data_IF_784997055643
#
_entry.id   IF_784997055643
#
_cell.length_a   1.000
_cell.length_b   1.000
_cell.length_c   1.000
_cell.angle_alpha   90.00
_cell.angle_beta   90.00
_cell.angle_gamma   90.00
#
_symmetry.space_group_name_H-M   'P 1'
#
loop_
_entity.id
_entity.type
_entity.pdbx_description
1 polymer ?
#
# COMPACT_ATOMS: atom_id res chain seq x y z
N UNK A 1 28.59 35.88 0.20
CA UNK A 1 28.74 34.54 1.01
C UNK A 1 26.91 34.30 1.00
N UNK A 2 25.97 35.74 1.60
CA UNK A 2 24.89 35.52 2.06
C UNK A 2 23.83 34.73 1.17
N UNK A 3 23.68 34.75 -0.27
CA UNK A 3 23.36 34.08 -1.00
C UNK A 3 22.69 32.38 -0.41
N UNK A 4 23.97 31.50 -0.24
CA UNK A 4 23.89 30.40 -0.26
C UNK A 4 23.14 29.25 1.27
N UNK A 5 23.20 30.62 2.28
CA UNK A 5 22.25 30.43 3.31
C UNK A 5 20.80 30.39 3.18
N UNK A 6 20.71 31.27 2.81
CA UNK A 6 19.06 31.58 2.11
C UNK A 6 18.43 30.97 0.85
N UNK A 7 19.07 29.95 -0.11
CA UNK A 7 18.90 28.77 -0.70
C UNK A 7 18.98 27.66 0.26
N UNK A 8 19.73 27.58 1.10
CA UNK A 8 19.64 26.10 2.07
C UNK A 8 18.19 26.19 2.69
N UNK A 9 17.83 27.63 3.43
CA UNK A 9 16.39 27.60 3.74
C UNK A 9 15.59 27.20 3.08
N UNK A 10 15.24 27.88 2.08
CA UNK A 10 14.25 27.33 0.90
C UNK A 10 14.12 26.17 0.41
N UNK A 11 15.13 25.36 0.26
CA UNK A 11 15.66 23.63 0.26
C UNK A 11 14.84 23.31 1.12
N UNK A 12 15.16 23.63 2.64
CA UNK A 12 14.96 23.01 4.14
C UNK A 12 13.48 22.83 3.97
N UNK A 13 12.69 23.77 3.46
CA UNK A 13 11.50 24.18 3.92
C UNK A 13 10.73 23.50 2.89
N UNK A 14 11.07 23.45 1.81
CA UNK A 14 10.51 22.42 0.54
C UNK A 14 10.35 21.46 1.25
N UNK A 15 11.50 20.78 1.39
CA UNK A 15 11.72 19.11 2.00
C UNK A 15 10.80 19.03 3.00
N UNK A 16 10.68 20.28 4.01
CA UNK A 16 10.14 20.04 5.35
C UNK A 16 8.09 19.66 4.91
N UNK A 17 7.89 20.29 4.04
CA UNK A 17 6.07 20.68 3.55
C UNK A 17 6.30 19.08 2.79
N UNK A 18 7.25 18.87 2.35
CA UNK A 18 6.95 17.22 2.11
C UNK A 18 7.24 16.26 3.12
N UNK A 19 6.99 16.88 4.30
CA UNK A 19 7.26 15.70 5.09
C UNK A 19 8.48 14.72 5.67
N UNK A 20 9.24 15.70 5.29
CA UNK A 20 10.96 14.95 5.49
C UNK A 20 10.98 15.19 7.00
N UNK A 21 11.78 14.21 7.81
CA UNK A 21 12.07 14.40 8.69
C UNK A 21 13.65 15.39 9.14
N UNK A 22 14.08 15.99 10.27
CA UNK A 22 15.47 16.55 10.73
C UNK A 22 16.34 15.89 9.95
N UNK A 23 16.62 14.20 9.93
CA UNK A 23 17.77 13.57 9.90
C UNK A 23 17.57 13.62 8.34
N UNK A 24 16.41 13.63 7.70
CA UNK A 24 16.84 13.11 6.18
C UNK A 24 16.88 14.33 5.73
N UNK A 25 16.29 15.96 5.94
CA UNK A 25 17.26 16.93 5.43
C UNK A 25 18.50 17.40 5.44
N UNK A 26 18.95 16.85 6.56
CA UNK A 26 20.15 16.88 6.89
C UNK A 26 21.40 16.25 5.96
N UNK A 27 21.03 15.03 5.43
CA UNK A 27 21.23 13.97 4.26
C UNK A 27 20.86 14.59 3.34
N UNK A 28 19.74 15.25 2.66
CA UNK A 28 19.66 15.71 1.40
C UNK A 28 20.35 17.18 1.38
N UNK A 29 20.55 18.27 2.24
CA UNK A 29 21.49 19.27 1.98
C UNK A 29 22.47 19.28 2.03
N UNK A 30 23.09 17.88 2.94
CA UNK A 30 24.60 18.20 3.42
C UNK A 30 24.71 19.20 4.73
N UNK A 31 23.87 19.38 5.29
CA UNK A 31 23.99 20.14 6.89
C UNK A 31 23.82 19.39 7.94
N UNK A 32 24.62 20.28 8.76
CA UNK A 32 24.84 19.64 10.35
C UNK A 32 23.36 19.28 10.74
N UNK A 33 22.86 18.14 11.27
CA UNK A 33 21.32 18.24 12.20
C UNK A 33 20.66 19.08 13.26
N UNK A 34 22.01 19.85 13.90
CA UNK A 34 21.60 21.29 14.48
C UNK A 34 20.98 22.22 13.41
N UNK A 35 21.34 22.36 12.52
CA UNK A 35 20.76 23.31 11.14
C UNK A 35 19.56 22.71 10.75
N UNK A 36 19.38 21.55 10.11
CA UNK A 36 18.19 21.04 9.71
C UNK A 36 17.29 21.12 10.93
N UNK A 37 17.29 21.01 11.97
CA UNK A 37 16.91 20.72 13.07
C UNK A 37 15.85 22.55 13.49
N UNK A 38 16.73 23.49 13.32
CA UNK A 38 16.06 24.87 13.64
C UNK A 38 15.42 25.05 12.19
N UNK A 39 15.98 24.85 10.88
CA UNK A 39 15.15 25.06 9.96
C UNK A 39 13.93 24.21 10.19
N UNK A 40 13.91 23.14 10.41
CA UNK A 40 12.42 22.21 10.74
C UNK A 40 11.79 22.94 11.79
N UNK A 41 12.17 23.19 13.28
CA UNK A 41 11.55 24.22 13.80
C UNK A 41 10.71 25.65 13.22
N UNK A 42 11.62 26.00 12.67
CA UNK A 42 11.24 27.36 12.19
C UNK A 42 9.83 27.07 10.80
N UNK A 43 10.09 26.19 10.23
CA UNK A 43 8.89 25.41 9.14
C UNK A 43 7.83 25.21 10.44
N UNK A 44 7.95 24.57 11.44
CA UNK A 44 6.55 23.91 12.02
C UNK A 44 6.22 24.54 12.72
N UNK A 45 6.68 25.82 12.98
CA UNK A 45 5.98 27.29 13.79
C UNK A 45 5.86 28.03 13.11
N UNK A 46 5.54 28.06 11.84
CA UNK A 46 5.24 28.95 10.97
C UNK A 46 4.03 27.99 10.34
N UNK A 47 3.90 26.85 9.69
CA UNK A 47 3.24 25.98 8.92
C UNK A 47 2.76 25.17 9.65
N UNK A 48 2.99 24.58 10.68
CA UNK A 48 2.32 23.44 11.74
C UNK A 48 3.20 22.48 11.40
N UNK A 49 2.81 21.16 12.03
CA UNK A 49 3.72 19.73 11.60
C UNK A 49 3.01 19.58 10.19
N UNK A 50 3.95 19.21 9.44
CA UNK A 50 3.12 18.68 7.93
C UNK A 50 3.35 16.90 8.40
N UNK A 51 2.60 16.30 7.38
CA UNK A 51 2.03 15.00 7.55
C UNK A 51 3.36 14.08 7.15
N UNK A 52 3.92 13.11 7.89
CA UNK A 52 5.11 12.77 7.99
C UNK A 52 5.22 12.16 6.14
N UNK A 53 6.10 12.51 5.54
CA UNK A 53 6.64 11.50 4.40
C UNK A 53 7.10 10.27 4.85
N UNK A 54 6.51 9.13 5.37
CA UNK A 54 6.94 7.84 5.25
C UNK A 54 7.83 7.77 4.09
N UNK A 55 8.93 7.25 4.00
CA UNK A 55 9.76 6.98 2.75
C UNK A 55 8.98 6.39 1.55
N UNK A 56 8.37 7.38 0.66
CA UNK A 56 7.62 6.69 -0.57
C UNK A 56 8.62 6.15 -1.30
N UNK A 57 9.26 4.47 -0.97
CA UNK A 57 9.54 3.45 -2.68
C UNK A 57 10.47 4.78 -3.37
N UNK A 58 12.03 4.19 -3.40
CA UNK A 58 12.51 4.52 -4.47
C UNK A 58 12.08 3.35 -5.56
N UNK A 59 12.37 3.86 -6.62
CA UNK A 59 11.58 4.44 -7.37
C UNK A 59 10.91 2.99 -8.30
N UNK A 60 9.44 3.98 -8.92
CA UNK A 60 9.03 2.89 -10.50
C UNK A 60 9.37 1.43 -10.62
N UNK A 61 8.84 0.62 -9.79
CA UNK A 61 9.00 -1.49 -10.30
C UNK A 61 8.21 -0.70 -11.32
N UNK A 62 8.67 -0.09 -13.12
CA UNK A 62 8.09 -0.85 -14.59
C UNK A 62 7.86 -2.21 -14.25
N UNK A 63 7.83 -3.47 -13.40
CA UNK A 63 7.19 -4.98 -13.08
C UNK A 63 6.46 -4.91 -12.73
N UNK A 64 5.21 -5.71 -13.61
CA UNK A 64 3.39 -6.10 -13.16
C UNK A 64 3.89 -7.05 -11.82
N UNK A 65 5.19 -7.14 -11.35
CA UNK A 65 5.19 -7.68 -10.35
C UNK A 65 5.22 -7.38 -8.47
N UNK A 66 4.99 -8.03 -7.35
CA UNK A 66 4.81 -7.33 -6.09
C UNK A 66 5.73 -7.00 -5.62
N UNK A 67 6.07 -5.44 -4.89
CA UNK A 67 7.25 -4.77 -4.49
C UNK A 67 7.73 -5.92 -3.52
N UNK A 68 8.72 -5.77 -3.28
CA UNK A 68 9.72 -6.36 -1.94
C UNK A 68 9.93 -5.05 -0.92
N UNK A 69 9.33 -5.06 0.01
CA UNK A 69 9.42 -4.32 1.40
C UNK A 69 10.05 -5.05 2.84
N UNK A 70 10.92 -4.66 3.25
CA UNK A 70 11.40 -5.24 4.89
C UNK A 70 10.27 -4.93 5.59
N UNK A 71 10.01 -5.61 6.52
CA UNK A 71 8.67 -5.55 8.08
C UNK A 71 9.03 -3.89 8.56
N UNK A 72 10.27 -3.57 8.49
CA UNK A 72 10.34 -2.40 9.27
C UNK A 72 9.57 -1.25 8.49
N UNK A 73 9.71 -1.14 7.18
CA UNK A 73 8.83 -0.37 6.12
C UNK A 73 7.17 -0.15 6.40
N UNK A 74 6.52 -1.57 6.13
CA UNK A 74 5.17 -1.70 6.79
C UNK A 74 4.74 -1.03 8.02
N UNK A 75 5.66 -1.27 8.95
CA UNK A 75 5.47 -0.62 10.22
C UNK A 75 5.45 0.95 10.89
N UNK A 76 6.44 1.11 9.67
CA UNK A 76 6.50 2.89 9.38
C UNK A 76 5.21 3.47 8.40
N UNK A 77 4.95 2.75 7.55
CA UNK A 77 3.95 3.22 6.97
C UNK A 77 3.27 2.37 6.37
N UNK A 78 2.54 2.03 7.06
CA UNK A 78 1.49 1.36 7.11
C UNK A 78 0.05 1.52 6.61
N UNK A 79 -0.40 2.95 6.87
CA UNK A 79 -1.16 3.76 5.85
C UNK A 79 -1.18 3.63 4.74
N UNK A 80 0.21 4.16 4.19
CA UNK A 80 0.52 4.84 3.10
C UNK A 80 0.32 3.42 1.80
N UNK A 81 1.01 2.07 2.52
CA UNK A 81 1.02 1.00 1.93
C UNK A 81 -0.33 0.37 1.96
N UNK A 82 -1.19 0.53 2.51
CA UNK A 82 -2.55 -0.22 2.63
C UNK A 82 -3.57 0.81 1.35
N UNK A 83 -3.42 2.13 1.48
CA UNK A 83 -3.65 3.04 0.17
C UNK A 83 -2.92 2.22 -0.76
N UNK A 84 -1.78 1.69 -1.18
CA UNK A 84 -1.39 1.64 -2.21
C UNK A 84 -2.21 0.04 -2.64
N UNK A 85 -2.06 -0.51 -1.60
CA UNK A 85 -3.02 -2.14 -1.67
C UNK A 85 -4.45 -1.96 -1.92
N UNK A 86 -4.89 -0.87 -1.70
CA UNK A 86 -6.48 -0.84 -2.07
C UNK A 86 -6.77 -0.57 -3.26
N UNK A 87 -5.26 0.73 -4.14
CA UNK A 87 -5.14 0.99 -5.12
C UNK A 87 -4.95 -0.43 -5.95
N UNK A 88 -4.84 -1.46 -5.63
CA UNK A 88 -4.57 -2.99 -6.18
C UNK A 88 -2.49 -2.75 -6.38
N UNK A 89 -2.01 -2.41 -5.97
CA UNK A 89 -1.01 -2.69 -5.52
C UNK A 89 -0.62 -3.83 -4.43
N UNK A 90 0.14 -5.25 -4.74
CA UNK A 90 0.62 -5.88 -4.17
C UNK A 90 2.35 -6.04 -3.51
N UNK A 91 2.08 -6.38 -2.47
CA UNK A 91 4.12 -6.33 -1.51
C UNK A 91 4.30 -7.66 -1.33
N UNK A 92 5.59 -7.93 -1.26
CA UNK A 92 6.11 -9.02 -0.29
C UNK A 92 7.05 -8.64 0.97
N UNK A 93 6.51 -8.79 1.94
CA UNK A 93 7.41 -8.18 2.95
C UNK A 93 7.91 -9.88 3.65
N UNK A 94 9.74 -9.00 3.66
CA UNK A 94 10.72 -9.69 4.42
C UNK A 94 10.91 -9.24 6.03
N UNK A 95 11.88 -10.11 6.76
CA UNK A 95 12.55 -10.41 7.36
C UNK A 95 14.01 -10.91 7.19
N UNK A 96 14.51 -10.20 7.74
CA UNK A 96 15.86 -10.53 7.48
C UNK A 96 16.10 -10.63 6.18
N UNK A 97 15.74 -10.02 5.53
CA UNK A 97 15.62 -10.19 3.91
C UNK A 97 15.32 -11.86 3.12
N UNK A 98 14.38 -12.82 4.19
CA UNK A 98 13.56 -13.65 3.97
C UNK A 98 12.00 -13.12 3.38
N UNK A 99 11.49 -13.64 2.69
CA UNK A 99 9.91 -13.44 2.76
C UNK A 99 8.93 -14.21 3.27
N UNK A 100 8.82 -13.58 4.39
CA UNK A 100 7.57 -14.33 4.90
C UNK A 100 5.84 -13.78 5.27
N UNK A 101 5.36 -13.27 4.36
CA UNK A 101 4.26 -12.41 3.74
C UNK A 101 4.06 -11.47 2.98
N UNK A 102 2.54 -11.89 2.47
CA UNK A 102 2.03 -11.08 1.00
C UNK A 102 1.03 -10.25 1.71
N UNK A 103 0.97 -8.88 0.92
CA UNK A 103 -0.01 -8.00 1.47
C UNK A 103 -0.62 -8.06 -0.26
N UNK A 104 -2.09 -7.92 -0.31
CA UNK A 104 -2.32 -7.31 -1.65
C UNK A 104 -4.10 -7.12 -1.10
N UNK A 105 -5.07 -6.53 -2.36
CA UNK A 105 -5.80 -6.09 -2.01
C UNK A 105 -6.68 -7.56 -1.59
N UNK A 106 -7.80 -7.15 -0.55
CA UNK A 106 -8.82 -7.93 -0.49
C UNK A 106 -9.50 -8.29 -1.33
N UNK A 107 -9.76 -9.31 -2.50
CA UNK A 107 -10.74 -9.52 -3.53
C UNK A 107 -11.94 -8.96 -2.88
N UNK A 108 -12.98 -8.23 -3.77
CA UNK A 108 -13.83 -7.97 -3.77
C UNK A 108 -15.27 -9.29 -3.72
N UNK A 109 -15.85 -9.60 -2.79
CA UNK A 109 -16.50 -10.58 -2.48
C UNK A 109 -17.39 -10.30 -3.58
N UNK A 110 -17.27 -11.23 -4.93
CA UNK A 110 -18.22 -11.04 -6.30
C UNK A 110 -19.17 -11.68 -5.55
N UNK A 111 -20.56 -10.82 -5.35
CA UNK A 111 -21.84 -10.90 -4.81
C UNK A 111 -22.50 -12.01 -5.37
N UNK A 112 -21.85 -11.80 -6.99
CA UNK A 112 -22.41 -12.60 -7.30
C UNK A 112 -20.88 -13.69 -9.07
N UNK A 113 -20.88 -14.99 -8.51
CA UNK A 113 -20.35 -15.86 -9.34
C UNK A 113 -21.11 -15.83 -10.63
N UNK A 114 -19.91 -16.35 -12.07
CA UNK A 114 -20.36 -16.31 -13.25
C UNK A 114 -20.66 -18.01 -13.07
N UNK A 115 -21.30 -18.16 -13.55
CA UNK A 115 -21.98 -20.16 -14.35
C UNK A 115 -21.00 -20.60 -14.36
N UNK A 116 -20.13 -20.18 -14.81
CA UNK A 116 -18.24 -20.94 -15.39
C UNK A 116 -17.77 -20.81 -13.84
N UNK A 117 -17.38 -19.99 -13.30
CA UNK A 117 -17.04 -20.25 -11.89
C UNK A 117 -17.52 -21.54 -11.00
N UNK A 118 -18.57 -21.13 -10.75
CA UNK A 118 -19.55 -22.09 -9.82
C UNK A 118 -19.29 -23.54 -10.55
N UNK A 119 -19.27 -24.03 -12.16
CA UNK A 119 -18.93 -25.25 -13.19
C UNK A 119 -17.84 -25.73 -12.27
N UNK A 120 -16.73 -24.58 -12.43
CA UNK A 120 -15.41 -25.04 -12.28
C UNK A 120 -15.09 -25.51 -10.45
N UNK A 121 -15.75 -24.87 -9.51
CA UNK A 121 -15.86 -25.02 -8.17
C UNK A 121 -16.45 -26.75 -8.10
N UNK A 122 -17.62 -26.87 -8.81
CA UNK A 122 -18.12 -28.24 -8.68
C UNK A 122 -17.71 -28.92 -9.36
N UNK A 123 -16.41 -28.91 -10.18
CA UNK A 123 -15.85 -30.38 -10.56
C UNK A 123 -14.74 -30.65 -9.52
N UNK A 124 -14.01 -29.32 -8.98
CA UNK A 124 -13.24 -30.13 -8.35
C UNK A 124 -13.48 -30.41 -6.49
N UNK A 125 -14.61 -30.19 -6.76
CA UNK A 125 -15.11 -30.62 -5.15
C UNK A 125 -16.93 -30.79 -5.35
N UNK A 126 -16.77 -32.23 -5.96
CA UNK A 126 -18.26 -32.64 -5.98
C UNK A 126 -19.41 -32.44 -4.41
N UNK A 127 -20.22 -32.04 -4.91
CA UNK A 127 -21.15 -32.27 -3.94
C UNK A 127 -21.84 -33.45 -3.49
N UNK A 128 -22.46 -33.94 -2.48
CA UNK A 128 -22.85 -35.04 -2.37
C UNK A 128 -24.11 -35.69 -3.40
N UNK A 129 -24.00 -37.22 -3.53
CA UNK A 129 -25.15 -37.60 -4.45
C UNK A 129 -26.70 -37.23 -4.14
N UNK A 130 -26.86 -36.66 -2.69
CA UNK A 130 -28.16 -36.52 -2.68
C UNK A 130 -28.57 -34.91 -3.21
N UNK A 131 -27.67 -34.00 -3.15
CA UNK A 131 -27.34 -32.79 -3.28
C UNK A 131 -27.81 -32.83 -5.23
N UNK A 132 -27.31 -33.33 -5.84
CA UNK A 132 -27.23 -33.80 -7.31
C UNK A 132 -28.54 -33.82 -7.74
N UNK A 133 -29.26 -34.81 -6.84
CA UNK A 133 -30.86 -35.83 -7.26
C UNK A 133 -31.34 -34.56 -7.16
N UNK A 134 -31.39 -33.67 -5.94
CA UNK A 134 -32.24 -32.53 -6.04
C UNK A 134 -32.44 -31.49 -6.68
N UNK A 135 -30.59 -31.12 -7.59
CA UNK A 135 -30.48 -30.44 -8.46
C UNK A 135 -31.57 -31.08 -9.81
N UNK A 136 -31.39 -32.37 -10.17
CA UNK A 136 -31.89 -32.59 -11.30
C UNK A 136 -33.50 -32.93 -11.38
N UNK A 137 -33.88 -32.80 -10.47
CA UNK A 137 -35.51 -32.94 -9.72
C UNK A 137 -35.91 -31.53 -10.04
N UNK A 138 -35.42 -30.47 -10.03
CA UNK A 138 -35.71 -29.20 -10.25
C UNK A 138 -35.51 -28.45 -11.37
N UNK A 139 -34.20 -28.91 -11.86
CA UNK A 139 -33.52 -28.55 -13.14
C UNK A 139 -35.10 -28.52 -14.41
N UNK A 140 -35.75 -27.34 -14.86
CA UNK A 140 -36.58 -27.96 -15.79
C UNK A 140 -38.20 -26.61 -15.15
N UNK A 141 -38.27 -26.65 -13.72
CA UNK A 141 -39.07 -26.72 -13.41
C UNK A 141 -39.13 -24.48 -13.82
N UNK A 142 -40.07 -24.31 -14.20
CA UNK A 142 -40.68 -22.42 -14.21
C UNK A 142 -41.38 -22.16 -13.32
N UNK A 143 -40.25 -21.01 -12.27
CA UNK A 143 -40.68 -20.45 -10.90
C UNK A 143 -42.13 -19.69 -11.41
N UNK A 144 -42.52 -20.03 -12.94
CA UNK A 144 -44.37 -18.86 -12.83
C UNK A 144 -44.77 -19.45 -12.80
N UNK A 145 -44.80 -20.92 -12.37
CA UNK A 145 -46.20 -21.65 -12.19
C UNK A 145 -46.54 -22.29 -10.76
N UNK A 146 -45.88 -21.87 -9.59
CA UNK A 146 -46.01 -21.60 -8.37
C UNK A 146 -47.03 -20.41 -7.88
#
# INVERSE_FOLDING_TARGET
>A
MEKSASGIKRRAFQLREKGFTYALIEKQLGIPYAEAKKLGHEYDARHGKPRKVVRTLAPESTGSGPITIPVRELRNDSAGILRQVEAGRSFLITVAGREVAALGPVAARGRFASKSALEAILREAPLDDQFMRDINDVLGERIDQL
#
